data_IF_781407904787
#
_entry.id   IF_781407904787
#
_cell.length_a   1.000
_cell.length_b   1.000
_cell.length_c   1.000
_cell.angle_alpha   90.00
_cell.angle_beta   90.00
_cell.angle_gamma   90.00
#
_symmetry.space_group_name_H-M   'P 1'
#
loop_
_entity.id
_entity.type
_entity.pdbx_description
1 polymer ?
#
# COMPACT_ATOMS: atom_id res chain seq x y z
N UNK A 1 11.10 -2.73 4.43
CA UNK A 1 10.75 -4.04 3.45
C UNK A 1 12.25 -5.11 4.03
N UNK A 2 13.27 -4.34 2.89
CA UNK A 2 14.69 -4.80 3.66
C UNK A 2 15.11 -5.67 4.81
N UNK A 3 15.13 -4.34 5.97
CA UNK A 3 15.08 -5.44 7.65
C UNK A 3 14.43 -6.51 7.34
N UNK A 4 13.01 -6.37 7.51
CA UNK A 4 12.02 -7.60 7.43
C UNK A 4 12.14 -8.61 6.91
N UNK A 5 12.49 -8.53 5.43
CA UNK A 5 12.61 -9.42 4.61
C UNK A 5 13.77 -10.12 5.28
N UNK A 6 15.28 -9.82 5.17
CA UNK A 6 16.50 -10.19 6.04
C UNK A 6 16.05 -11.16 7.27
N UNK A 7 15.16 -10.20 7.65
CA UNK A 7 14.95 -11.03 9.04
C UNK A 7 14.01 -12.62 8.91
N UNK A 8 13.18 -12.34 7.99
CA UNK A 8 12.38 -13.59 7.78
C UNK A 8 13.21 -14.28 6.89
N UNK A 9 14.14 -14.30 5.96
CA UNK A 9 14.88 -15.56 5.78
C UNK A 9 14.06 -15.61 4.45
N UNK A 10 13.44 -14.48 3.41
CA UNK A 10 12.50 -14.21 2.63
C UNK A 10 13.57 -13.53 1.13
N UNK A 11 12.94 -13.94 0.41
CA UNK A 11 13.85 -12.88 -0.85
C UNK A 11 13.16 -12.03 -1.36
N UNK A 12 13.26 -11.18 -1.58
CA UNK A 12 12.49 -9.90 -1.85
C UNK A 12 12.60 -9.80 -3.40
N UNK A 13 11.05 -9.41 -3.55
CA UNK A 13 11.31 -8.64 -5.50
C UNK A 13 10.47 -7.68 -5.30
N UNK A 14 11.47 -6.82 -6.20
CA UNK A 14 10.61 -4.98 -6.33
C UNK A 14 10.10 -5.38 -7.63
N UNK A 15 9.01 -4.80 -7.87
CA UNK A 15 8.60 -4.03 -9.17
C UNK A 15 7.93 -2.26 -9.24
N UNK A 16 8.59 -1.85 -9.91
CA UNK A 16 8.30 -0.59 -9.78
C UNK A 16 7.14 -0.11 -11.41
N UNK A 17 6.05 0.17 -10.73
CA UNK A 17 5.23 0.86 -11.62
C UNK A 17 5.66 2.29 -12.84
N UNK A 18 6.31 3.38 -12.07
CA UNK A 18 6.25 4.41 -12.78
C UNK A 18 5.44 5.36 -12.54
N UNK A 19 4.72 5.36 -11.38
CA UNK A 19 3.41 6.32 -11.24
C UNK A 19 3.49 7.77 -11.46
N UNK A 20 5.01 8.16 -10.77
CA UNK A 20 5.78 9.23 -10.50
C UNK A 20 5.55 9.61 -11.93
N UNK A 21 6.19 9.05 -13.25
CA UNK A 21 6.38 9.48 -14.89
C UNK A 21 4.78 9.49 -15.73
N UNK A 22 3.73 8.65 -14.93
CA UNK A 22 2.57 8.87 -15.44
C UNK A 22 1.64 10.66 -14.80
N UNK A 23 2.36 11.68 -14.00
CA UNK A 23 1.62 11.93 -13.59
C UNK A 23 1.94 13.61 -14.16
N UNK A 24 2.49 13.64 -15.20
CA UNK A 24 2.76 14.39 -16.19
C UNK A 24 1.55 14.40 -17.39
N UNK A 25 1.63 13.49 -17.58
CA UNK A 25 -0.03 12.86 -18.34
C UNK A 25 -1.21 12.85 -18.01
N UNK A 26 -1.08 12.21 -16.78
CA UNK A 26 -2.59 11.75 -16.33
C UNK A 26 -3.01 12.81 -15.21
N UNK A 27 -2.21 13.58 -14.28
CA UNK A 27 -2.45 14.13 -13.34
C UNK A 27 -2.95 13.25 -12.16
N UNK A 28 -2.86 14.07 -11.01
CA UNK A 28 -3.33 13.72 -9.58
C UNK A 28 -4.39 12.37 -10.01
N UNK A 29 -4.39 11.40 -9.21
CA UNK A 29 -5.18 10.07 -9.21
C UNK A 29 -6.61 10.87 -8.04
N UNK A 30 -7.65 10.88 -8.49
CA UNK A 30 -9.01 10.75 -7.77
C UNK A 30 -9.94 9.52 -7.13
N UNK A 31 -10.70 10.04 -6.37
CA UNK A 31 -11.10 8.93 -5.69
C UNK A 31 -12.53 8.09 -7.27
N UNK A 32 -12.91 8.53 -8.25
CA UNK A 32 -13.36 8.16 -9.79
C UNK A 32 -12.29 7.60 -10.21
N UNK A 33 -11.21 8.49 -10.87
CA UNK A 33 -9.74 8.18 -12.00
C UNK A 33 -8.33 7.44 -10.93
N UNK A 34 -8.61 6.25 -10.37
CA UNK A 34 -7.89 5.61 -9.86
C UNK A 34 -6.53 4.68 -10.38
N UNK A 35 -6.43 5.85 -11.92
CA UNK A 35 -5.44 4.87 -12.61
C UNK A 35 -4.10 4.35 -12.55
N UNK A 36 -3.64 4.66 -11.30
CA UNK A 36 -2.25 4.37 -10.96
C UNK A 36 -2.31 2.78 -9.97
N UNK A 37 -3.51 2.72 -9.25
CA UNK A 37 -4.14 1.38 -8.82
C UNK A 37 -4.07 0.19 -10.18
N UNK A 38 -4.28 0.29 -11.65
CA UNK A 38 -4.49 -0.25 -12.37
C UNK A 38 -2.75 -0.75 -12.85
N UNK A 39 -2.13 0.64 -12.86
CA UNK A 39 -0.52 0.79 -13.42
C UNK A 39 0.25 -0.34 -12.15
N UNK A 40 -0.21 0.10 -10.47
CA UNK A 40 0.44 -1.32 -9.55
C UNK A 40 -0.09 -2.54 -9.79
N UNK A 41 -1.14 -2.28 -9.65
CA UNK A 41 -1.64 -4.39 -10.19
C UNK A 41 -0.71 -4.83 -11.41
N UNK A 42 -0.73 -4.06 -12.53
CA UNK A 42 0.08 -4.90 -13.73
C UNK A 42 1.31 -4.86 -13.29
N UNK A 43 2.34 -4.16 -13.19
CA UNK A 43 3.73 -4.08 -12.22
C UNK A 43 3.42 -5.25 -11.20
N UNK A 44 2.69 -5.61 -10.53
CA UNK A 44 2.46 -6.82 -9.42
C UNK A 44 2.68 -7.68 -10.08
N UNK A 45 1.80 -7.92 -10.84
CA UNK A 45 1.37 -9.36 -11.68
C UNK A 45 2.53 -9.84 -12.51
N UNK A 46 2.82 -8.87 -13.11
CA UNK A 46 4.46 -9.08 -14.30
C UNK A 46 5.67 -9.90 -13.74
N UNK A 47 5.79 -9.22 -12.41
CA UNK A 47 6.99 -9.59 -12.14
C UNK A 47 6.59 -11.13 -10.64
N UNK A 48 5.27 -11.02 -10.71
CA UNK A 48 4.91 -12.46 -10.38
C UNK A 48 5.59 -13.72 -11.49
N UNK A 49 4.99 -13.28 -12.37
CA UNK A 49 5.28 -13.90 -12.93
C UNK A 49 6.35 -14.39 -13.83
N UNK A 50 7.48 -13.46 -13.90
CA UNK A 50 8.77 -13.42 -13.64
C UNK A 50 9.79 -14.25 -12.70
N UNK A 51 8.87 -14.23 -11.90
CA UNK A 51 9.14 -14.79 -10.16
C UNK A 51 8.71 -16.07 -10.22
N UNK A 52 7.80 -16.64 -10.74
CA UNK A 52 7.13 -18.02 -10.22
C UNK A 52 6.63 -18.80 -12.40
N UNK A 53 6.88 -19.64 -11.84
CA UNK A 53 6.31 -20.48 -13.40
C UNK A 53 4.81 -21.14 -12.82
N UNK A 54 4.30 -21.27 -13.76
CA UNK A 54 2.21 -21.94 -13.98
C UNK A 54 1.60 -21.60 -12.66
N UNK A 55 0.93 -22.51 -11.87
CA UNK A 55 -0.31 -22.35 -10.74
C UNK A 55 0.80 -21.44 -9.91
N UNK A 56 0.52 -20.54 -9.47
CA UNK A 56 1.00 -19.80 -8.43
C UNK A 56 -0.06 -19.06 -6.90
N UNK A 57 0.04 -19.56 -6.05
CA UNK A 57 -0.32 -19.00 -4.85
C UNK A 57 0.21 -17.95 -4.32
N UNK A 58 -1.00 -16.91 -4.06
CA UNK A 58 -0.39 -15.49 -3.28
C UNK A 58 -0.93 -15.22 -1.96
N UNK A 59 -0.43 -15.27 -1.24
CA UNK A 59 -0.76 -14.71 0.29
C UNK A 59 -0.78 -12.92 0.20
N UNK A 60 -2.38 -13.19 0.38
CA UNK A 60 -2.36 -11.63 0.78
C UNK A 60 -3.20 -10.69 1.98
N UNK A 61 -2.42 -9.88 2.49
CA UNK A 61 -3.31 -9.68 3.70
C UNK A 61 -4.25 -8.86 3.93
N UNK A 62 -5.41 -8.99 2.96
CA UNK A 62 -7.03 -8.57 3.04
C UNK A 62 -7.26 -9.42 4.17
N UNK A 63 -8.62 -8.08 5.04
CA UNK A 63 -9.20 -8.25 5.93
C UNK A 63 -10.07 -7.94 6.16
N UNK A 64 -11.47 -8.44 7.15
CA UNK A 64 -12.50 -8.03 6.89
C UNK A 64 -12.28 -6.24 7.55
N UNK A 65 -12.31 -6.28 9.06
CA UNK A 65 -11.86 -5.08 9.18
C UNK A 65 -11.22 -3.75 8.08
N UNK A 66 -10.96 -4.34 7.30
CA UNK A 66 -10.71 -2.82 6.25
C UNK A 66 -11.42 -2.16 5.84
N UNK A 67 -12.42 -2.84 5.23
CA UNK A 67 -13.68 -2.41 4.37
C UNK A 67 -14.85 -3.41 3.98
N UNK A 68 -16.17 -2.49 3.77
CA UNK A 68 -16.70 -3.53 3.88
C UNK A 68 -16.75 -4.31 1.99
N UNK A 69 -16.20 -3.90 1.47
CA UNK A 69 -15.75 -4.78 -0.24
C UNK A 69 -14.24 -5.53 0.45
N UNK A 70 -14.04 -5.62 1.61
CA UNK A 70 -13.41 -6.74 1.77
C UNK A 70 -13.54 -8.25 2.63
N UNK A 71 -14.61 -7.74 3.44
CA UNK A 71 -15.63 -8.28 3.85
C UNK A 71 -15.98 -8.85 3.16
N UNK A 72 -17.09 -8.38 2.05
CA UNK A 72 -17.32 -9.66 1.33
C UNK A 72 -16.59 -10.79 0.41
N UNK A 73 -15.72 -10.65 0.50
CA UNK A 73 -14.73 -11.28 -0.56
C UNK A 73 -14.26 -12.52 0.34
N UNK A 74 -13.97 -13.13 -0.47
CA UNK A 74 -13.93 -15.25 0.48
C UNK A 74 -12.87 -15.13 0.49
N UNK A 75 -12.04 -16.74 1.14
CA UNK A 75 -10.80 -16.54 1.89
C UNK A 75 -10.07 -16.80 0.51
N UNK A 76 -10.68 -17.67 -0.42
CA UNK A 76 -9.77 -17.84 -1.55
C UNK A 76 -10.47 -18.36 -2.97
N UNK A 77 -9.17 -16.82 -3.86
CA UNK A 77 -9.96 -16.46 -5.14
C UNK A 77 -8.94 -16.76 -6.10
N UNK A 78 -9.47 -17.17 -6.94
CA UNK A 78 -8.47 -17.40 -8.34
C UNK A 78 -8.92 -16.36 -9.47
N UNK A 79 -7.59 -16.03 -10.09
CA UNK A 79 -7.61 -15.16 -11.30
C UNK A 79 -6.79 -15.30 -12.11
N UNK A 80 -6.85 -16.25 -13.34
CA UNK A 80 -5.80 -16.46 -14.30
C UNK A 80 -5.32 -17.91 -13.81
N UNK A 81 -3.44 -17.73 -13.95
CA UNK A 81 -2.55 -18.92 -12.82
C UNK A 81 -2.53 -18.77 -11.40
N UNK A 82 -2.88 -17.59 -11.11
CA UNK A 82 -2.81 -17.16 -9.49
C UNK A 82 -4.24 -17.45 -9.04
N UNK A 83 -3.67 -18.05 -7.55
CA UNK A 83 -4.81 -18.37 -6.70
C UNK A 83 -4.22 -17.51 -5.08
N UNK A 84 -5.37 -16.67 -4.79
CA UNK A 84 -5.27 -15.97 -3.59
C UNK A 84 -5.55 -16.72 -2.84
N UNK A 85 -4.71 -16.15 -1.26
CA UNK A 85 -5.53 -17.21 0.09
C UNK A 85 -4.96 -15.35 0.95
N UNK A 86 -6.05 -15.57 1.64
CA UNK A 86 -6.03 -14.36 2.95
C UNK A 86 -6.20 -14.93 4.00
N UNK A 87 -5.24 -15.43 4.56
CA UNK A 87 -5.16 -16.28 6.24
C UNK A 87 -5.53 -15.23 7.17
N UNK A 88 -5.36 -13.83 7.28
CA UNK A 88 -5.43 -13.49 8.25
C UNK A 88 -6.71 -12.30 8.17
N UNK A 89 -7.55 -13.22 6.93
CA UNK A 89 -9.50 -12.81 6.95
C UNK A 89 -9.69 -11.80 7.84
N UNK A 90 -9.90 -12.86 8.86
CA UNK A 90 -10.74 -12.90 10.02
C UNK A 90 -9.69 -11.51 11.32
N UNK A 91 -8.07 -10.74 11.22
CA UNK A 91 -8.12 -10.73 12.16
C UNK A 91 -7.94 -8.72 11.76
N UNK A 92 -7.94 -8.47 13.15
CA UNK A 92 -8.35 -7.34 13.41
C UNK A 92 -6.64 -6.06 13.12
N UNK A 93 -6.43 -5.24 13.15
CA UNK A 93 -5.62 -3.94 13.03
C UNK A 93 -5.11 -4.43 14.05
N UNK A 94 -5.63 -4.69 15.58
CA UNK A 94 -4.91 -4.70 16.49
C UNK A 94 -3.90 -6.33 16.67
N UNK A 95 -4.88 -7.14 16.41
CA UNK A 95 -4.10 -8.75 16.43
C UNK A 95 -2.82 -8.91 15.59
N UNK A 96 -3.26 -7.86 14.33
CA UNK A 96 -1.22 -8.16 13.39
C UNK A 96 -0.80 -7.77 14.25
N UNK A 97 -0.67 -6.15 14.73
CA UNK A 97 0.00 -4.94 15.03
C UNK A 97 0.61 -6.28 16.49
N UNK A 98 -0.16 -6.84 17.37
CA UNK A 98 0.31 -7.30 18.58
C UNK A 98 1.53 -8.76 18.09
N UNK A 99 0.51 -9.55 17.12
CA UNK A 99 1.55 -10.47 16.54
C UNK A 99 2.90 -9.82 16.19
N UNK A 100 2.60 -8.96 15.77
CA UNK A 100 4.25 -8.71 15.01
C UNK A 100 5.18 -8.19 16.13
N UNK A 101 4.63 -7.38 17.65
CA UNK A 101 5.50 -7.03 18.47
C UNK A 101 5.46 -8.10 19.37
N UNK A 102 5.00 -9.26 19.55
CA UNK A 102 5.00 -10.43 20.07
C UNK A 102 5.96 -11.63 19.46
N UNK A 103 6.44 -11.40 18.54
CA UNK A 103 7.99 -12.11 17.45
C UNK A 103 8.42 -11.01 17.24
N UNK A 104 9.02 -10.03 17.74
CA UNK A 104 10.06 -8.68 17.77
C UNK A 104 9.79 -9.11 16.52
N UNK A 105 8.32 -8.29 14.89
CA UNK A 105 8.80 -8.06 13.81
C UNK A 105 8.69 -6.67 14.17
N UNK A 106 9.29 -5.59 13.70
CA UNK A 106 8.98 -4.02 13.91
C UNK A 106 8.16 -3.59 13.01
N UNK A 107 7.25 -2.93 14.04
CA UNK A 107 6.58 -2.24 13.15
C UNK A 107 6.76 -1.02 12.19
N UNK A 108 6.04 -0.35 10.98
CA UNK A 108 6.82 0.94 10.01
C UNK A 108 6.42 1.90 11.03
N UNK A 109 7.43 2.37 11.52
CA UNK A 109 7.19 4.19 12.11
C UNK A 109 6.42 4.80 12.03
N UNK A 110 5.73 4.65 10.50
CA UNK A 110 4.64 5.79 10.46
C UNK A 110 3.21 5.23 11.12
N UNK A 111 3.01 4.26 11.35
CA UNK A 111 1.77 3.00 12.89
C UNK A 111 1.85 4.23 13.70
N UNK A 112 2.96 4.50 14.76
CA UNK A 112 3.34 5.25 15.40
C UNK A 112 3.29 6.97 15.44
N UNK A 113 2.96 7.70 13.96
CA UNK A 113 3.09 8.70 13.82
C UNK A 113 0.89 9.12 13.77
N UNK A 114 0.58 8.00 13.93
CA UNK A 114 -0.86 8.03 13.88
C UNK A 114 -1.18 7.47 12.49
N UNK A 115 -0.64 6.79 11.31
CA UNK A 115 -1.53 6.32 9.97
C UNK A 115 -1.38 4.89 10.50
N UNK A 116 -2.69 4.70 9.94
CA UNK A 116 -3.74 3.21 9.97
C UNK A 116 -3.79 2.44 8.96
N UNK A 117 -3.21 2.56 7.74
CA UNK A 117 -2.99 2.47 6.31
C UNK A 117 -2.30 2.64 5.62
N UNK A 118 -0.72 2.20 5.41
CA UNK A 118 0.36 2.96 4.52
C UNK A 118 -0.07 2.71 2.88
N UNK A 119 0.28 3.77 2.51
CA UNK A 119 -0.05 4.11 0.81
C UNK A 119 1.06 4.91 0.61
N UNK A 120 0.62 5.71 -0.82
CA UNK A 120 1.45 6.70 -1.56
C UNK A 120 0.82 8.03 -1.23
N UNK A 121 1.57 9.14 -0.33
CA UNK A 121 0.86 10.19 -0.11
C UNK A 121 -0.13 10.56 -1.11
N UNK A 122 0.42 10.93 -1.93
CA UNK A 122 -0.57 11.56 -3.38
C UNK A 122 -2.06 10.65 -3.54
N UNK A 123 -2.46 9.99 -2.98
CA UNK A 123 -3.20 8.72 -2.69
C UNK A 123 -4.61 9.76 -2.48
N UNK A 124 -5.95 9.82 -3.26
CA UNK A 124 -7.34 10.93 -2.89
C UNK A 124 -7.78 9.66 -1.52
N UNK A 125 -7.28 8.57 -0.96
CA UNK A 125 -8.06 8.17 -0.15
C UNK A 125 -7.33 8.20 1.05
N UNK A 126 -6.14 9.02 1.33
CA UNK A 126 -5.63 9.87 1.93
C UNK A 126 -6.49 10.48 2.89
N UNK A 127 -6.62 9.98 4.87
CA UNK A 127 -7.34 10.84 5.42
C UNK A 127 -6.81 12.24 5.79
N UNK A 128 -7.53 13.07 6.98
CA UNK A 128 -7.39 14.02 6.83
C UNK A 128 -6.35 14.61 7.59
N UNK A 129 -6.34 13.26 8.89
CA UNK A 129 -5.58 13.79 10.07
C UNK A 129 -3.84 13.14 9.37
N UNK A 130 -3.98 12.20 8.86
CA UNK A 130 -2.57 11.74 7.57
C UNK A 130 -1.93 12.56 6.74
N UNK A 131 -3.27 13.47 6.03
CA UNK A 131 -2.70 14.93 5.46
C UNK A 131 -1.99 15.86 6.77
N UNK A 132 -3.12 16.34 8.15
CA UNK A 132 -2.34 16.89 8.50
C UNK A 132 -1.07 16.31 9.79
N UNK A 133 -0.79 15.07 9.81
CA UNK A 133 0.11 15.17 10.00
C UNK A 133 1.37 14.76 9.41
N UNK A 134 1.39 14.51 7.89
CA UNK A 134 2.14 14.87 6.95
C UNK A 134 2.97 16.74 6.22
N UNK A 135 1.26 17.56 6.75
CA UNK A 135 2.07 18.48 6.77
C UNK A 135 2.45 19.11 8.04
N UNK A 136 2.81 18.43 9.03
CA UNK A 136 3.21 19.06 10.18
C UNK A 136 4.19 18.74 10.58
N UNK A 137 4.95 17.54 9.90
CA UNK A 137 6.37 16.66 9.91
C UNK A 137 6.24 16.62 7.93
N UNK A 138 7.06 17.56 7.76
CA UNK A 138 7.23 17.49 6.17
C UNK A 138 8.80 16.74 5.96
N UNK A 139 9.05 16.10 7.11
CA UNK A 139 10.31 15.18 6.93
C UNK A 139 9.95 13.36 6.89
N UNK A 140 8.92 13.57 6.29
CA UNK A 140 8.35 12.46 6.12
C UNK A 140 7.80 11.91 4.59
N UNK A 141 8.14 13.05 3.96
CA UNK A 141 7.58 13.42 2.14
C UNK A 141 9.04 13.28 1.97
N UNK A 142 9.59 12.52 1.13
CA UNK A 142 11.30 12.60 0.15
C UNK A 142 10.97 14.33 -0.28
N UNK A 143 12.21 15.01 -0.11
CA UNK A 143 12.54 16.02 -0.32
C UNK A 143 12.41 16.23 -2.08
N UNK A 144 12.49 15.49 -2.88
CA UNK A 144 12.26 15.76 -4.42
C UNK A 144 10.84 16.13 -4.87
N UNK A 145 10.54 15.04 -3.68
CA UNK A 145 8.62 15.04 -4.09
C UNK A 145 7.81 16.11 -3.00
N UNK A 146 8.36 17.67 -2.38
CA UNK A 146 7.63 18.22 -1.82
C UNK A 146 6.97 19.06 -2.92
N UNK A 147 7.12 19.33 -3.96
CA UNK A 147 6.16 20.15 -4.97
C UNK A 147 4.96 19.19 -5.27
N UNK A 148 5.65 17.79 -5.54
CA UNK A 148 4.12 16.67 -6.16
C UNK A 148 3.55 17.01 -4.53
N UNK A 149 3.92 17.15 -3.37
CA UNK A 149 3.05 16.85 -2.48
C UNK A 149 2.32 18.50 -1.84
N UNK A 150 2.66 19.46 -2.36
CA UNK A 150 2.04 21.14 -1.89
C UNK A 150 1.21 20.70 -3.27
N UNK A 151 1.16 20.10 -4.64
CA UNK A 151 0.32 19.88 -5.79
C UNK A 151 -0.82 19.12 -5.21
N UNK A 152 -0.50 18.57 -4.69
CA UNK A 152 -1.49 17.51 -4.04
C UNK A 152 -2.76 18.23 -3.05
N UNK A 153 -1.92 18.81 -2.18
CA UNK A 153 -2.81 19.65 -0.90
C UNK A 153 -3.45 20.69 -1.68
N UNK A 154 -2.97 21.55 -2.76
CA UNK A 154 -4.15 22.55 -3.23
C UNK A 154 -5.44 21.60 -3.62
N UNK A 155 -5.04 20.75 -4.81
CA UNK A 155 -5.95 19.57 -5.33
C UNK A 155 -7.17 18.78 -4.31
N UNK A 156 -6.97 18.85 -3.11
CA UNK A 156 -7.35 18.38 -2.13
C UNK A 156 -8.24 19.96 -1.29
N UNK A 157 -8.09 20.90 -1.99
CA UNK A 157 -8.41 22.28 -0.82
C UNK A 157 -7.67 22.51 0.17
N UNK A 158 -6.80 21.76 0.58
CA UNK A 158 -5.77 22.02 1.69
C UNK A 158 -5.34 23.34 1.81
N UNK A 159 -4.66 23.99 2.25
CA UNK A 159 -3.67 25.14 2.34
C UNK A 159 -2.35 24.40 2.64
N UNK A 160 -1.66 24.80 1.48
CA UNK A 160 -0.21 23.79 0.84
C UNK A 160 0.82 24.92 2.08
#
# INVERSE_FOLDING_TARGET
>A
METVSRKLGVRLEVAEAHVDSALEEKGLPTNENRWCTRMKIEALYRKIREASRGRTLIVVGDRDAESELRSKRPFVRTHEEFTQVAPLKLWSGSHVQLYLLKNNIPLNPLYLEGFYRLGCFICPALRSWEIMILKNNLKLIPGDQLNLFKSFLRCKGERA
#
